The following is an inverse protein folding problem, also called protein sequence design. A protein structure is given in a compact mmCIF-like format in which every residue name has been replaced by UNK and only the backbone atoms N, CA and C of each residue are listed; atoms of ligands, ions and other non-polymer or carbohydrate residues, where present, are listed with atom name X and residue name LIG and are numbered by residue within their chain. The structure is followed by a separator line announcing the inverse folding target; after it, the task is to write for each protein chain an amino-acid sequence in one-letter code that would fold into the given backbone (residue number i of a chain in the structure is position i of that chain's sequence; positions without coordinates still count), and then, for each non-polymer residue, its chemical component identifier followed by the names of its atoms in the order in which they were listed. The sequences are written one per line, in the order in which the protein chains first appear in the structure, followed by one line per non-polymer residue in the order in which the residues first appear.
data_IF_080082083368
#
_entry.id   IF_080082083368
#
_cell.length_a   1.000
_cell.length_b   1.000
_cell.length_c   1.000
_cell.angle_alpha   90.00
_cell.angle_beta   90.00
_cell.angle_gamma   90.00
#
_symmetry.space_group_name_H-M   'P 1'
#
loop_
_entity.id
_entity.type
_entity.pdbx_description
1 polymer ?
#
# COMPACT_ATOMS: atom_id res chain seq x y z
N UNK A 1 -2.42 -15.11 -14.44
CA UNK A 1 -1.46 -15.39 -14.94
C UNK A 1 -1.29 -16.63 -15.03
N UNK A 2 -1.61 -18.00 -13.77
CA UNK A 2 -2.60 -19.21 -14.20
C UNK A 2 -3.01 -19.34 -15.48
N UNK A 3 -4.04 -18.54 -16.18
CA UNK A 3 -4.80 -18.89 -17.33
C UNK A 3 -4.35 -18.08 -18.92
N UNK A 4 -3.32 -17.64 -18.62
CA UNK A 4 -2.11 -17.42 -19.76
C UNK A 4 -1.30 -18.69 -20.20
N UNK A 5 -0.10 -19.17 -18.83
CA UNK A 5 0.78 -19.72 -19.00
C UNK A 5 0.57 -21.60 -18.17
N UNK A 6 -0.32 -21.52 -18.00
CA UNK A 6 -0.75 -22.94 -17.24
C UNK A 6 0.40 -23.41 -16.30
N UNK A 7 0.96 -22.23 -15.29
CA UNK A 7 2.10 -22.14 -14.76
C UNK A 7 1.63 -21.57 -13.18
N UNK A 8 2.03 -22.07 -12.31
CA UNK A 8 1.75 -21.42 -10.79
C UNK A 8 3.18 -21.37 -9.92
N UNK A 9 3.56 -19.95 -9.19
CA UNK A 9 4.60 -20.20 -8.66
C UNK A 9 4.17 -19.78 -7.39
N UNK A 10 4.60 -20.89 -6.41
CA UNK A 10 4.81 -20.93 -5.25
C UNK A 10 6.06 -20.70 -4.05
N UNK A 11 5.29 -19.42 -3.65
CA UNK A 11 6.65 -18.47 -2.90
C UNK A 11 6.30 -18.93 -1.59
N UNK A 12 7.80 -19.21 -0.82
CA UNK A 12 8.28 -19.69 0.47
C UNK A 12 8.98 -18.46 1.01
N UNK A 13 8.32 -17.84 2.38
CA UNK A 13 8.76 -17.22 3.39
C UNK A 13 8.85 -17.50 4.84
N UNK A 14 10.26 -17.51 5.01
CA UNK A 14 11.05 -17.51 6.46
C UNK A 14 11.35 -16.20 7.05
N UNK A 15 10.98 -15.79 8.14
CA UNK A 15 11.10 -14.70 9.29
C UNK A 15 11.06 -14.81 10.23
N UNK A 16 12.73 -14.08 10.65
CA UNK A 16 12.84 -13.99 11.95
C UNK A 16 13.94 -12.77 12.19
N UNK A 17 13.75 -12.69 13.59
CA UNK A 17 13.91 -11.28 14.12
C UNK A 17 15.50 -11.60 15.19
N UNK A 18 17.01 -10.92 15.15
CA UNK A 18 18.29 -11.34 15.74
C UNK A 18 18.91 -10.11 15.57
N UNK A 19 20.17 -10.30 16.25
CA UNK A 19 21.04 -9.85 16.01
C UNK A 19 21.83 -10.09 15.02
N UNK A 20 22.25 -9.15 14.21
CA UNK A 20 23.30 -9.30 12.76
C UNK A 20 24.54 -8.39 12.87
N UNK A 21 24.91 -8.65 12.25
CA UNK A 21 26.82 -8.03 11.40
C UNK A 21 26.25 -7.49 10.52
N UNK A 22 26.45 -6.19 9.92
CA UNK A 22 26.03 -5.43 8.55
C UNK A 22 27.43 -4.81 8.14
N UNK A 23 27.53 -4.79 7.27
CA UNK A 23 29.00 -3.85 6.60
C UNK A 23 29.48 -4.39 5.27
N UNK A 24 30.27 -3.33 4.91
CA UNK A 24 31.63 -3.65 3.94
C UNK A 24 32.38 -5.17 3.90
N UNK A 25 32.11 -6.11 3.09
CA UNK A 25 32.90 -7.49 2.90
C UNK A 25 34.13 -7.36 2.03
N UNK A 26 35.49 -7.57 1.87
CA UNK A 26 36.28 -7.57 0.26
C UNK A 26 37.27 -6.83 0.95
N UNK A 27 38.11 -7.07 -0.46
CA UNK A 27 39.08 -6.16 -0.61
C UNK A 27 38.61 -4.70 -0.54
N UNK A 28 39.69 -3.45 -0.68
CA UNK A 28 39.27 -1.73 -0.84
C UNK A 28 38.98 -1.94 -2.07
N UNK A 29 39.29 -1.88 -3.52
CA UNK A 29 38.53 -2.31 -5.17
C UNK A 29 37.65 -3.43 -5.03
N UNK A 30 36.85 -4.15 -4.54
CA UNK A 30 36.13 -4.76 -4.44
C UNK A 30 35.13 -5.38 -3.01
N UNK A 31 34.82 -4.10 -2.35
CA UNK A 31 33.59 -3.81 -0.93
C UNK A 31 32.46 -4.63 -1.72
N UNK A 32 31.62 -5.41 -1.10
CA UNK A 32 30.39 -5.62 -0.47
C UNK A 32 29.50 -5.83 0.53
N UNK A 33 27.99 -4.41 0.11
CA UNK A 33 28.18 -4.77 1.72
C UNK A 33 27.07 -6.25 2.10
N UNK A 34 27.17 -6.73 3.32
CA UNK A 34 26.88 -8.11 3.49
C UNK A 34 26.42 -7.74 4.87
N UNK A 35 25.37 -9.21 4.87
CA UNK A 35 24.59 -9.15 6.48
C UNK A 35 25.18 -10.26 6.87
N UNK A 36 25.90 -10.59 7.89
CA UNK A 36 26.38 -12.05 8.66
C UNK A 36 25.82 -12.18 9.87
N UNK A 37 25.63 -13.63 10.06
CA UNK A 37 24.87 -13.86 11.16
C UNK A 37 24.09 -15.12 11.98
N UNK A 38 23.33 -16.01 12.82
CA UNK A 38 23.11 -16.84 12.74
C UNK A 38 21.61 -16.30 12.41
N UNK A 39 20.72 -15.57 12.99
CA UNK A 39 19.72 -14.69 12.22
C UNK A 39 19.67 -15.04 10.64
N UNK A 40 20.50 -14.70 10.04
CA UNK A 40 20.35 -14.81 8.22
C UNK A 40 20.11 -16.22 8.26
N UNK A 41 20.59 -16.74 9.02
CA UNK A 41 20.79 -18.77 8.62
C UNK A 41 19.59 -19.46 9.32
N UNK A 42 18.86 -18.55 9.82
CA UNK A 42 17.61 -19.36 10.34
C UNK A 42 16.26 -18.39 9.84
N UNK A 43 16.91 -17.70 9.33
CA UNK A 43 15.60 -16.94 8.22
C UNK A 43 15.33 -18.10 6.83
N UNK A 44 16.58 -18.14 6.44
CA UNK A 44 17.23 -18.89 5.36
C UNK A 44 16.21 -20.86 5.65
N UNK A 45 16.42 -21.53 6.71
CA UNK A 45 16.20 -22.22 7.16
C UNK A 45 14.49 -22.15 7.71
N UNK A 46 14.03 -21.33 7.87
CA UNK A 46 12.78 -20.95 8.12
C UNK A 46 12.20 -21.10 6.86
N UNK A 47 12.36 -19.93 5.75
CA UNK A 47 12.04 -20.73 4.20
C UNK A 47 11.97 -21.86 3.74
N UNK A 48 12.93 -22.54 3.76
CA UNK A 48 13.39 -23.92 3.74
C UNK A 48 12.33 -25.55 4.07
N UNK A 49 12.25 -25.08 5.47
CA UNK A 49 11.05 -25.37 6.20
C UNK A 49 9.92 -26.05 5.87
N UNK A 50 9.36 -24.84 5.04
CA UNK A 50 7.86 -24.39 4.38
C UNK A 50 7.62 -25.68 3.65
N UNK A 51 8.90 -26.19 2.79
CA UNK A 51 8.44 -27.30 1.54
C UNK A 51 7.85 -28.58 2.72
N UNK A 52 8.72 -28.72 3.83
CA UNK A 52 8.47 -30.16 4.78
C UNK A 52 7.37 -29.96 5.44
N UNK A 53 6.93 -28.78 5.82
CA UNK A 53 5.71 -28.34 6.70
C UNK A 53 4.39 -28.18 5.70
N UNK A 54 4.72 -28.22 4.11
CA UNK A 54 3.53 -27.42 3.46
C UNK A 54 3.01 -26.72 3.80
N UNK A 55 4.39 -25.49 4.13
CA UNK A 55 3.24 -23.73 4.20
C UNK A 55 3.78 -23.10 3.37
N UNK A 56 3.53 -21.62 3.49
CA UNK A 56 4.03 -20.97 2.22
C UNK A 56 4.77 -19.59 3.34
N UNK A 57 4.69 -19.13 4.88
CA UNK A 57 4.83 -18.69 5.20
C UNK A 57 4.96 -18.66 6.67
N UNK A 58 6.54 -18.62 7.37
CA UNK A 58 6.49 -19.17 8.59
C UNK A 58 7.59 -18.16 9.40
N UNK A 59 6.85 -17.53 10.27
CA UNK A 59 7.38 -16.69 11.03
C UNK A 59 8.38 -17.79 12.40
N UNK A 60 9.45 -17.41 12.60
CA UNK A 60 9.94 -17.58 14.20
C UNK A 60 9.17 -17.39 15.82
N UNK A 61 9.47 -17.92 16.73
CA UNK A 61 8.67 -17.60 17.96
C UNK A 61 9.00 -16.15 18.42
N UNK A 62 10.27 -16.14 17.70
CA UNK A 62 11.09 -14.46 18.00
C UNK A 62 9.53 -13.19 17.47
N UNK A 63 9.60 -13.25 16.72
CA UNK A 63 8.53 -12.90 15.47
C UNK A 63 7.28 -13.27 16.03
N UNK A 64 6.83 -13.74 16.24
CA UNK A 64 5.21 -14.21 16.82
C UNK A 64 5.55 -13.60 18.16
N UNK A 65 5.81 -13.38 19.17
CA UNK A 65 6.31 -12.70 20.37
C UNK A 65 6.34 -11.68 20.67
N UNK A 66 6.26 -10.96 19.27
CA UNK A 66 6.75 -9.47 18.77
C UNK A 66 5.07 -8.78 18.51
N UNK A 67 4.46 -9.60 17.72
CA UNK A 67 3.29 -9.02 16.73
C UNK A 67 2.44 -10.80 16.41
N UNK A 68 2.46 -11.22 17.60
CA UNK A 68 1.60 -12.34 17.22
C UNK A 68 -0.09 -12.36 17.44
N UNK A 69 -0.57 -11.68 18.46
CA UNK A 69 -1.56 -11.18 18.62
C UNK A 69 -2.43 -10.38 17.53
N UNK A 70 -1.72 -10.10 16.28
CA UNK A 70 -2.48 -9.42 15.21
C UNK A 70 -2.26 -10.49 13.93
N UNK A 71 -1.78 -11.77 14.50
CA UNK A 71 -1.44 -12.73 13.42
C UNK A 71 -2.54 -13.68 13.35
N UNK A 72 -3.06 -14.01 12.00
CA UNK A 72 -3.66 -15.09 11.96
C UNK A 72 -2.86 -16.24 11.54
N UNK A 73 -3.04 -17.27 12.54
CA UNK A 73 -2.04 -18.21 12.84
C UNK A 73 -2.25 -19.80 12.46
N UNK A 74 -2.32 -20.49 11.39
CA UNK A 74 -2.64 -21.88 10.74
C UNK A 74 -2.23 -23.04 11.72
N UNK A 75 -0.50 -22.95 12.10
CA UNK A 75 0.06 -23.96 12.76
C UNK A 75 1.41 -23.63 13.26
N UNK A 76 1.35 -24.71 14.79
CA UNK A 76 2.55 -24.35 15.30
C UNK A 76 3.88 -25.51 14.68
N UNK A 77 4.85 -25.41 14.72
CA UNK A 77 5.82 -26.31 14.10
C UNK A 77 6.78 -26.29 15.29
N UNK A 78 7.15 -27.31 15.56
CA UNK A 78 8.24 -27.35 16.38
C UNK A 78 9.64 -28.20 15.97
N UNK A 79 10.70 -27.97 15.40
CA UNK A 79 11.42 -28.36 14.84
C UNK A 79 12.74 -28.51 15.56
N UNK A 80 13.82 -29.04 15.02
CA UNK A 80 15.35 -28.71 14.83
C UNK A 80 15.57 -28.44 13.36
N UNK A 81 16.54 -27.50 13.59
CA UNK A 81 16.79 -26.86 12.56
C UNK A 81 18.73 -27.59 12.39
N UNK A 82 18.65 -27.68 11.08
CA UNK A 82 19.97 -28.73 10.93
C UNK A 82 20.91 -27.80 11.54
N UNK A 83 22.10 -28.69 12.39
CA UNK A 83 23.11 -27.11 12.82
C UNK A 83 22.81 -26.78 14.56
N UNK A 84 21.79 -27.03 14.61
CA UNK A 84 21.42 -26.63 16.15
C UNK A 84 21.01 -27.82 16.82
N UNK A 85 21.05 -27.66 18.23
CA UNK A 85 20.90 -28.78 19.33
C UNK A 85 20.01 -29.00 19.94
N UNK A 86 19.03 -27.06 19.91
CA UNK A 86 17.98 -26.96 20.64
C UNK A 86 16.93 -26.83 19.67
N UNK A 87 15.30 -27.10 19.78
CA UNK A 87 14.14 -27.21 19.20
C UNK A 87 13.48 -25.63 18.89
N UNK A 88 13.49 -25.59 17.75
CA UNK A 88 13.13 -24.14 17.18
C UNK A 88 11.43 -23.98 17.29
N UNK A 89 10.37 -23.38 17.05
CA UNK A 89 9.22 -23.25 17.47
C UNK A 89 9.06 -22.11 16.11
N UNK A 90 8.44 -22.17 15.06
CA UNK A 90 7.85 -21.43 14.03
C UNK A 90 6.36 -21.55 14.18
N UNK A 91 5.91 -20.60 13.46
CA UNK A 91 4.02 -20.26 13.20
C UNK A 91 3.78 -20.34 11.77
N UNK A 92 3.18 -21.05 10.97
CA UNK A 92 2.33 -21.18 10.30
C UNK A 92 1.61 -19.21 9.85
N UNK A 93 1.73 -18.13 9.41
CA UNK A 93 1.10 -17.39 9.11
C UNK A 93 0.15 -17.00 7.88
N UNK A 94 -1.00 -17.03 8.04
CA UNK A 94 -1.87 -16.84 6.94
C UNK A 94 -1.81 -15.24 6.63
N UNK A 95 -1.96 -14.43 7.28
CA UNK A 95 -2.08 -12.78 7.12
C UNK A 95 -2.49 -12.54 8.53
N UNK A 96 -2.84 -10.95 8.48
CA UNK A 96 -3.27 -10.30 9.69
C UNK A 96 -4.54 -10.52 10.00
N UNK A 97 -5.10 -10.83 11.51
CA UNK A 97 -6.32 -10.87 11.79
C UNK A 97 -7.28 -10.00 11.55
N UNK A 98 -7.06 -8.66 11.45
CA UNK A 98 -7.57 -7.36 11.48
C UNK A 98 -7.01 -6.97 9.98
N UNK A 99 -7.92 -6.51 8.63
CA UNK A 99 -7.25 -5.75 7.69
C UNK A 99 -6.74 -4.72 8.18
N UNK A 100 -5.25 -4.74 7.60
CA UNK A 100 -4.58 -3.46 7.35
C UNK A 100 -5.34 -2.62 6.36
N UNK A 101 -6.24 -1.44 6.72
CA UNK A 101 -6.33 -0.14 5.66
C UNK A 101 -5.69 0.51 4.97
N UNK A 102 -4.43 0.54 5.07
CA UNK A 102 -3.41 1.02 4.30
C UNK A 102 -3.57 -0.26 2.81
N UNK A 103 -3.76 -1.35 3.25
CA UNK A 103 -3.40 -2.83 2.62
C UNK A 103 -4.65 -2.57 1.47
N UNK A 104 -5.70 -2.36 2.12
CA UNK A 104 -7.24 -2.56 1.52
C UNK A 104 -7.39 -1.64 1.05
N UNK A 105 -6.71 -0.10 0.87
CA UNK A 105 -6.88 1.18 -0.61
C UNK A 105 -5.76 0.57 -1.11
N UNK A 106 -4.92 -0.18 -0.58
CA UNK A 106 -3.97 -0.26 -2.06
C UNK A 106 -4.34 -1.18 -2.98
N UNK A 107 -4.90 -2.11 -2.62
CA UNK A 107 -5.90 -3.59 -3.48
C UNK A 107 -6.82 -3.11 -4.06
N UNK A 108 -7.41 -2.29 -3.18
CA UNK A 108 -9.11 -1.55 -4.02
C UNK A 108 -8.74 -0.86 -4.93
N UNK A 109 -7.82 0.17 -5.16
CA UNK A 109 -6.92 0.67 -6.15
C UNK A 109 -5.96 0.00 -7.04
N UNK A 110 -5.33 -0.74 -7.25
CA UNK A 110 -4.49 -1.66 -7.91
C UNK A 110 -5.91 -2.26 -8.89
N UNK A 111 -6.81 -2.55 -8.25
CA UNK A 111 -8.10 -3.11 -9.15
C UNK A 111 -8.43 -1.98 -9.92
N UNK A 112 -8.98 -0.97 -9.80
CA UNK A 112 -9.39 0.20 -10.40
C UNK A 112 -8.21 -0.06 -11.37
N UNK A 113 -7.16 0.38 -11.34
CA UNK A 113 -5.98 0.40 -12.30
C UNK A 113 -5.98 -0.26 -12.96
N UNK A 114 -5.95 -1.84 -13.15
CA UNK A 114 -6.01 -3.24 -13.57
C UNK A 114 -7.60 -2.48 -14.26
N UNK A 115 -8.52 -3.00 -14.16
CA UNK A 115 -9.62 -2.95 -14.47
C UNK A 115 -10.90 -2.07 -14.97
N UNK A 116 -10.28 -0.78 -14.49
CA UNK A 116 -11.25 0.24 -14.89
C UNK A 116 -10.22 1.57 -14.93
N UNK A 117 -9.31 1.56 -16.33
CA UNK A 117 -8.18 2.56 -16.14
C UNK A 117 -8.84 3.94 -16.31
N UNK A 118 -9.49 3.91 -17.14
CA UNK A 118 -10.38 5.16 -17.47
C UNK A 118 -10.88 6.14 -16.49
N UNK A 119 -10.75 5.62 -15.10
CA UNK A 119 -11.86 5.85 -13.75
C UNK A 119 -11.36 7.71 -13.99
N UNK A 120 -10.27 7.92 -13.93
CA UNK A 120 -10.00 9.45 -13.49
C UNK A 120 -10.06 10.09 -14.50
N UNK A 121 -10.95 9.79 -15.80
CA UNK A 121 -12.00 10.40 -16.79
C UNK A 121 -13.15 11.08 -15.78
N UNK A 122 -13.88 10.05 -15.52
CA UNK A 122 -15.13 10.15 -14.80
C UNK A 122 -14.78 10.99 -13.09
N UNK A 123 -13.46 11.17 -12.94
CA UNK A 123 -12.79 11.63 -11.13
C UNK A 123 -13.01 13.44 -12.22
N UNK A 124 -12.17 13.62 -13.07
CA UNK A 124 -11.65 14.67 -13.35
C UNK A 124 -13.23 15.25 -14.14
N UNK A 125 -14.40 14.75 -14.53
CA UNK A 125 -15.56 15.32 -15.13
C UNK A 125 -16.28 15.68 -14.04
N UNK A 126 -16.40 15.14 -12.99
CA UNK A 126 -17.22 15.63 -11.66
C UNK A 126 -16.27 16.33 -11.38
N UNK A 127 -15.14 16.87 -10.99
CA UNK A 127 -14.74 17.73 -10.34
C UNK A 127 -14.60 19.22 -11.74
N UNK A 128 -14.84 19.06 -12.92
CA UNK A 128 -15.22 20.11 -14.05
C UNK A 128 -16.40 20.66 -13.32
N UNK A 129 -17.47 19.60 -13.51
CA UNK A 129 -18.83 20.12 -12.64
C UNK A 129 -19.00 20.76 -11.51
N UNK A 130 -18.29 20.12 -10.22
CA UNK A 130 -18.17 20.89 -9.50
C UNK A 130 -17.63 22.09 -9.21
N UNK A 131 -16.29 22.61 -10.33
CA UNK A 131 -16.02 23.91 -10.34
C UNK A 131 -17.22 25.00 -10.91
N UNK A 132 -17.90 24.41 -11.88
CA UNK A 132 -18.76 25.21 -12.65
C UNK A 132 -19.81 25.03 -12.06
N UNK A 133 -20.03 24.57 -11.36
CA UNK A 133 -21.51 24.97 -10.47
C UNK A 133 -21.27 25.62 -9.24
N UNK A 134 -19.57 25.98 -8.65
CA UNK A 134 -19.55 26.84 -7.70
C UNK A 134 -18.98 28.27 -8.49
N UNK A 135 -19.12 28.22 -9.64
CA UNK A 135 -18.12 29.50 -10.25
C UNK A 135 -19.54 30.57 -9.97
N UNK A 136 -19.30 32.01 -9.72
CA UNK A 136 -20.23 33.06 -9.72
C UNK A 136 -20.26 34.18 -11.26
N UNK A 137 -21.30 34.21 -11.61
CA UNK A 137 -21.18 34.82 -12.68
C UNK A 137 -20.34 35.74 -13.24
N UNK A 138 -19.24 36.25 -12.42
CA UNK A 138 -18.24 37.37 -12.51
C UNK A 138 -16.62 36.03 -12.88
N UNK A 139 -16.74 35.30 -12.27
CA UNK A 139 -15.30 34.19 -13.00
C UNK A 139 -15.80 33.62 -14.63
N UNK A 140 -16.60 33.90 -14.91
CA UNK A 140 -16.83 33.11 -16.61
C UNK A 140 -15.85 33.67 -17.41
N UNK A 141 -15.74 34.82 -17.28
CA UNK A 141 -14.43 35.41 -18.20
C UNK A 141 -13.40 35.51 -18.04
N UNK A 142 -13.05 34.06 -18.46
CA UNK A 142 -11.17 34.06 -18.59
C UNK A 142 -10.35 33.02 -18.21
N UNK A 143 -11.13 32.11 -17.98
CA UNK A 143 -10.13 30.66 -17.70
C UNK A 143 -9.65 30.15 -18.88
N UNK A 144 -8.50 30.04 -19.00
CA UNK A 144 -7.46 29.40 -19.48
C UNK A 144 -8.00 28.13 -19.38
N UNK A 145 -8.40 27.18 -19.83
CA UNK A 145 -8.55 25.89 -20.47
C UNK A 145 -7.19 25.08 -19.53
N UNK A 146 -7.54 25.30 -18.43
CA UNK A 146 -5.86 24.51 -17.52
C UNK A 146 -6.43 23.05 -17.61
N UNK A 147 -4.78 23.02 -19.55
CA UNK A 147 -4.66 21.33 -19.42
C UNK A 147 -3.89 20.75 -18.91
N UNK A 148 -5.08 20.37 -17.50
CA UNK A 148 -4.26 19.48 -16.33
C UNK A 148 -3.84 18.29 -17.28
N UNK A 149 -2.71 17.52 -17.80
CA UNK A 149 -2.57 16.38 -17.82
C UNK A 149 -3.01 15.19 -17.14
N UNK A 150 -4.01 14.29 -17.45
CA UNK A 150 -4.81 12.98 -17.20
C UNK A 150 -3.69 12.51 -16.40
N UNK A 151 -2.74 12.02 -16.88
CA UNK A 151 -1.51 11.35 -16.76
C UNK A 151 -0.58 11.98 -15.23
N UNK A 152 -0.66 13.47 -15.55
CA UNK A 152 -0.43 13.82 -14.19
C UNK A 152 -0.95 14.22 -13.29
N UNK A 153 -2.53 13.93 -12.81
CA UNK A 153 -3.04 13.56 -12.06
C UNK A 153 -3.24 12.31 -11.39
N UNK A 154 -3.22 11.34 -12.23
CA UNK A 154 -2.92 9.89 -12.23
C UNK A 154 -2.17 9.78 -11.16
N UNK A 155 -0.64 10.19 -11.68
CA UNK A 155 0.32 9.48 -10.96
C UNK A 155 0.36 10.43 -9.51
N UNK A 156 -0.34 11.89 -9.49
CA UNK A 156 -0.07 12.24 -7.64
C UNK A 156 -1.08 10.91 -7.19
N UNK A 157 -2.12 10.90 -7.88
CA UNK A 157 -2.70 9.99 -6.69
C UNK A 157 -2.07 8.59 -6.22
N UNK A 158 -1.67 7.92 -7.56
CA UNK A 158 -1.07 7.09 -7.41
C UNK A 158 0.27 6.64 -6.38
N UNK A 159 0.87 7.83 -7.00
CA UNK A 159 1.97 8.23 -5.56
C UNK A 159 1.80 8.39 -4.15
N UNK A 160 0.46 9.20 -3.91
CA UNK A 160 0.17 9.07 -2.53
C UNK A 160 -0.40 7.68 -1.98
N UNK A 161 -0.86 6.95 -2.50
CA UNK A 161 -1.73 5.59 -2.56
C UNK A 161 -0.45 4.70 -2.12
N UNK A 162 0.77 4.77 -2.87
CA UNK A 162 1.87 3.63 -2.90
C UNK A 162 2.42 4.23 -0.99
N UNK A 163 2.26 5.59 -1.02
CA UNK A 163 3.41 6.00 0.05
C UNK A 163 2.11 6.58 1.49
N UNK A 164 0.98 5.44 1.50
CA UNK A 164 0.13 6.00 2.53
C UNK A 164 1.01 5.25 3.74
N UNK A 165 1.47 4.28 3.54
CA UNK A 165 2.53 3.99 4.76
C UNK A 165 3.61 4.32 4.98
N UNK A 166 3.95 5.79 4.76
CA UNK A 166 5.30 6.15 4.60
C UNK A 166 4.61 8.16 5.14
N UNK A 167 4.44 8.23 6.16
CA UNK A 167 4.49 9.64 6.27
C UNK A 167 5.26 10.80 5.90
N UNK A 168 6.60 10.17 5.83
CA UNK A 168 7.34 11.46 5.53
C UNK A 168 7.61 12.14 4.72
N UNK A 169 7.19 10.54 3.38
CA UNK A 169 7.26 11.07 2.24
C UNK A 169 5.99 11.78 1.15
N UNK A 170 4.66 11.23 2.50
CA UNK A 170 3.54 11.42 2.32
C UNK A 170 3.25 13.06 1.85
N UNK A 171 3.99 13.89 2.62
CA UNK A 171 3.13 15.39 2.92
C UNK A 171 3.68 15.96 1.14
N UNK A 172 4.90 15.43 0.72
CA UNK A 172 5.42 16.14 -0.20
C UNK A 172 4.40 15.83 -1.65
N UNK A 173 3.62 14.39 -1.64
CA UNK A 173 2.51 13.75 -2.59
C UNK A 173 1.73 14.62 -2.56
N UNK A 174 1.44 14.78 -1.14
CA UNK A 174 -0.61 15.42 -0.65
C UNK A 174 -0.20 16.82 -1.41
N UNK A 175 0.79 17.71 -1.21
CA UNK A 175 1.06 19.28 -1.82
C UNK A 175 0.99 18.66 -2.91
N UNK A 176 1.61 18.20 -4.22
CA UNK A 176 1.28 18.49 -5.15
C UNK A 176 0.15 17.94 -5.72
N UNK A 177 -0.82 17.03 -4.93
CA UNK A 177 -2.36 16.89 -5.56
C UNK A 177 -2.96 18.28 -5.22
N UNK A 178 -2.24 18.91 -4.00
CA UNK A 178 -3.02 20.40 -3.76
C UNK A 178 -2.33 21.30 -5.17
N UNK A 179 -1.48 21.38 -5.49
CA UNK A 179 -1.10 22.07 -6.74
C UNK A 179 -2.22 22.30 -7.48
N UNK A 180 -2.46 20.42 -7.89
CA UNK A 180 -3.07 20.08 -9.02
C UNK A 180 -4.83 20.90 -8.72
N UNK A 181 -5.51 20.91 -7.57
CA UNK A 181 -6.98 20.91 -7.46
C UNK A 181 -6.82 22.67 -7.63
N UNK A 182 -5.72 23.50 -7.09
CA UNK A 182 -5.79 24.67 -7.48
C UNK A 182 -6.01 25.30 -8.16
N UNK A 183 -5.24 24.66 -9.32
CA UNK A 183 -4.86 24.97 -11.01
C UNK A 183 -6.26 24.74 -11.69
N UNK A 184 -7.11 24.26 -10.73
CA UNK A 184 -8.21 23.71 -11.50
C UNK A 184 -9.50 24.68 -10.80
N UNK A 185 -9.35 25.40 -10.25
CA UNK A 185 -9.76 26.97 -9.43
C UNK A 185 -10.59 26.26 -8.46
N UNK A 186 -10.14 25.07 -7.60
CA UNK A 186 -10.58 24.81 -6.15
C UNK A 186 -9.79 25.07 -5.37
N UNK A 187 -10.55 25.79 -4.36
CA UNK A 187 -9.67 26.42 -3.07
C UNK A 187 -9.82 25.56 -2.19
N UNK A 188 -8.55 25.71 -0.92
CA UNK A 188 -8.06 24.50 -0.29
C UNK A 188 -9.46 24.51 0.89
N UNK A 189 -10.69 25.42 1.14
CA UNK A 189 -11.39 25.16 1.66
C UNK A 189 -12.50 24.49 1.17
N UNK A 190 -12.47 23.85 -0.06
CA UNK A 190 -13.70 23.48 -0.81
C UNK A 190 -13.13 22.02 -0.61
N UNK A 191 -11.81 21.46 -0.55
CA UNK A 191 -11.17 20.12 -0.33
C UNK A 191 -11.86 19.07 0.30
N UNK A 192 -12.52 19.44 1.33
CA UNK A 192 -13.18 18.20 1.63
C UNK A 192 -14.33 18.05 0.90
N UNK A 193 -15.22 18.59 -0.12
CA UNK A 193 -16.52 18.59 -0.64
C UNK A 193 -15.66 17.95 -1.86
N UNK A 194 -14.40 16.99 -1.96
CA UNK A 194 -13.52 16.29 -3.14
C UNK A 194 -14.17 15.34 -2.58
N UNK A 195 -13.94 14.67 -1.11
CA UNK A 195 -13.82 13.23 -0.45
C UNK A 195 -14.97 12.59 -1.14
N UNK A 196 -16.50 13.06 -0.87
CA UNK A 196 -17.69 11.83 -1.17
C UNK A 196 -17.10 12.12 -3.22
N UNK A 197 -16.90 12.96 -3.97
CA UNK A 197 -16.65 12.65 -4.90
C UNK A 197 -15.81 11.76 -5.04
N UNK A 198 -14.94 11.55 -5.10
CA UNK A 198 -13.79 10.55 -5.29
C UNK A 198 -14.27 9.37 -4.88
N UNK A 199 -15.04 9.17 -3.68
CA UNK A 199 -15.71 8.26 -3.03
C UNK A 199 -16.80 7.46 -3.71
N UNK A 200 -17.75 8.72 -4.53
CA UNK A 200 -18.50 7.80 -6.01
C UNK A 200 -17.82 7.56 -6.91
N UNK A 201 -16.87 8.03 -7.35
CA UNK A 201 -16.22 7.55 -8.63
C UNK A 201 -15.32 6.28 -8.12
N UNK A 202 -14.48 5.94 -7.17
CA UNK A 202 -14.01 4.59 -6.56
C UNK A 202 -15.26 3.40 -6.74
N UNK A 203 -16.26 3.90 -6.01
CA UNK A 203 -17.55 3.17 -6.28
C UNK A 203 -17.83 2.57 -7.24
N UNK A 204 -18.12 3.35 -8.04
CA UNK A 204 -18.89 2.87 -9.99
C UNK A 204 -17.28 2.19 -10.28
N UNK A 205 -16.32 2.57 -10.08
CA UNK A 205 -15.42 1.30 -10.71
C UNK A 205 -14.87 0.15 -10.10
N UNK A 206 -15.76 -0.18 -8.65
CA UNK A 206 -15.34 -1.11 -7.96
C UNK A 206 -16.81 -1.78 -7.60
N UNK A 207 -17.44 -1.92 -8.50
CA UNK A 207 -19.07 -2.21 -8.43
C UNK A 207 -18.96 -3.85 -7.36
N UNK A 208 -17.94 -4.56 -7.40
CA UNK A 208 -18.46 -6.20 -6.91
C UNK A 208 -18.17 -5.79 -5.50
N UNK A 209 -16.20 -5.35 -5.52
CA UNK A 209 -15.57 -5.27 -4.06
C UNK A 209 -16.13 -4.37 -2.97
N UNK A 210 -16.93 -3.07 -3.64
CA UNK A 210 -17.69 -1.87 -2.52
C UNK A 210 -18.44 -2.71 -1.37
N UNK A 211 -18.35 -2.41 -0.47
CA UNK A 211 -19.17 -2.70 0.60
C UNK A 211 -18.81 -1.69 1.74
N UNK A 212 -19.89 -1.86 2.80
CA UNK A 212 -20.08 -0.33 4.31
C UNK A 212 -18.23 -0.61 4.43
N UNK A 213 -17.85 -1.53 4.91
CA UNK A 213 -15.93 -2.13 5.54
C UNK A 213 -15.25 -1.10 4.40
N UNK A 214 -15.27 -1.52 3.48
CA UNK A 214 -13.92 -0.84 2.36
C UNK A 214 -14.22 0.78 2.31
N UNK A 215 -15.96 1.17 2.14
CA UNK A 215 -15.66 2.53 2.11
C UNK A 215 -15.74 3.31 3.31
N UNK A 216 -16.09 2.40 4.60
CA UNK A 216 -15.13 3.37 6.08
C UNK A 216 -13.80 3.63 6.01
N UNK A 217 -13.08 2.53 5.35
CA UNK A 217 -11.74 2.60 5.33
C UNK A 217 -10.97 3.88 4.52
N UNK A 218 -11.91 3.81 3.11
CA UNK A 218 -11.42 5.00 2.25
C UNK A 218 -11.94 6.14 2.83
N UNK A 219 -13.41 6.68 3.22
CA UNK A 219 -13.38 7.53 4.00
C UNK A 219 -12.33 8.11 4.92
N UNK A 220 -11.91 7.57 6.44
CA UNK A 220 -11.17 8.20 7.04
C UNK A 220 -10.27 8.11 6.38
N UNK A 221 -9.18 7.73 5.57
CA UNK A 221 -7.97 7.96 5.19
C UNK A 221 -7.86 8.97 4.33
N UNK A 222 -8.92 9.14 3.38
CA UNK A 222 -8.78 10.49 2.55
C UNK A 222 -9.16 11.46 3.06
N UNK A 223 -9.98 11.67 4.16
CA UNK A 223 -10.40 12.72 5.09
C UNK A 223 -9.68 12.93 6.09
N UNK A 224 -8.52 12.23 6.72
CA UNK A 224 -7.46 12.24 7.47
C UNK A 224 -6.23 12.95 6.71
N UNK A 225 -6.32 12.44 4.98
CA UNK A 225 -5.35 13.10 4.17
C UNK A 225 -5.45 14.44 3.97
N UNK A 226 -7.06 14.90 4.00
CA UNK A 226 -7.41 16.06 3.46
C UNK A 226 -7.55 17.33 4.41
N UNK A 227 -7.41 16.95 5.68
CA UNK A 227 -7.12 17.62 6.54
C UNK A 227 -5.57 18.20 6.97
N UNK A 228 -4.90 17.19 6.45
CA UNK A 228 -2.89 17.52 6.52
C UNK A 228 -3.01 18.46 5.36
N UNK A 229 -3.78 18.46 4.75
CA UNK A 229 -4.05 19.17 3.54
C UNK A 229 -3.91 20.93 3.53
N UNK A 230 -5.09 20.80 4.44
CA UNK A 230 -5.50 22.23 4.90
C UNK A 230 -4.85 22.89 5.48
N UNK A 231 -3.81 22.19 6.10
CA UNK A 231 -2.99 22.76 7.30
C UNK A 231 -1.92 22.44 7.33
N UNK A 232 -1.26 22.18 6.05
CA UNK A 232 0.07 22.89 4.97
C UNK A 232 0.07 23.54 4.54
#
# INVERSE_FOLDING_TARGET
MKDRFNFSFDIRIGLHAGNVIYGDIGHSEYKSQTVLGDTVNVASRLEALNKKTNTQFLVSDEIYNLVGSSLSVNKKVITRLRGKSEKMTAYSVLGFRISDPILEIQKSFDHVLEYNPHWIESYIDKLKNFTMGNATSDQVKGEKESSISQAEFLNSIESIIEKLGNPISLKKEVSKLADIYQSLGIAKKDFPKLVPILLSTLRENLPSEWNPSLEAIWTQVITDLTIETIES
#
